data_IF_773705281550
#
_entry.id   IF_773705281550
#
_cell.length_a   1.000
_cell.length_b   1.000
_cell.length_c   1.000
_cell.angle_alpha   90.00
_cell.angle_beta   90.00
_cell.angle_gamma   90.00
#
_symmetry.space_group_name_H-M   'P 1'
#
loop_
_entity.id
_entity.type
_entity.pdbx_description
1 polymer ?
#
# COMPACT_ATOMS: atom_id res chain seq x y z
N UNK A 1 27.49 2.29 31.95
CA UNK A 1 26.22 1.86 31.03
C UNK A 1 25.66 3.04 31.11
N UNK A 2 25.33 4.37 30.57
CA UNK A 2 23.84 5.27 30.47
C UNK A 2 22.75 4.65 29.85
N UNK A 3 21.67 3.58 30.76
CA UNK A 3 20.90 3.23 30.54
C UNK A 3 19.90 4.49 30.29
N UNK A 4 20.19 5.09 28.57
CA UNK A 4 19.10 5.92 28.47
C UNK A 4 17.54 5.85 28.69
N UNK A 5 17.41 7.21 29.30
CA UNK A 5 15.86 7.44 29.86
C UNK A 5 15.20 7.51 28.38
N UNK A 6 14.40 6.07 28.39
CA UNK A 6 13.28 5.58 27.49
C UNK A 6 11.97 6.73 27.93
N UNK A 7 11.90 7.74 27.07
CA UNK A 7 11.09 8.58 27.58
C UNK A 7 9.79 7.90 27.62
N UNK A 8 8.67 7.48 28.94
CA UNK A 8 7.78 7.04 28.83
C UNK A 8 6.69 7.01 27.66
N UNK A 9 6.21 6.27 27.37
CA UNK A 9 4.90 6.11 26.59
C UNK A 9 3.65 6.72 26.94
N UNK A 10 3.07 8.05 26.08
CA UNK A 10 2.19 8.66 26.85
C UNK A 10 1.13 7.83 25.92
N UNK A 11 -0.25 7.28 26.70
CA UNK A 11 -1.26 7.04 25.57
C UNK A 11 -2.10 8.48 25.28
N UNK A 12 -2.40 9.50 25.61
CA UNK A 12 -2.75 10.70 25.96
C UNK A 12 -2.40 11.42 24.45
N UNK A 13 -3.08 10.84 23.38
CA UNK A 13 -2.30 12.07 22.03
C UNK A 13 -2.74 13.44 22.27
N UNK A 14 -1.44 14.27 22.02
CA UNK A 14 -1.88 15.55 21.85
C UNK A 14 -2.74 16.76 21.17
N UNK A 15 -2.80 17.86 21.44
CA UNK A 15 -4.10 18.33 20.68
C UNK A 15 -3.84 18.57 19.51
N UNK A 16 -2.53 18.80 18.72
CA UNK A 16 -2.44 18.27 17.50
C UNK A 16 -3.33 17.47 16.38
N UNK A 17 -2.57 16.18 17.28
CA UNK A 17 -2.83 15.23 16.69
C UNK A 17 -4.50 14.39 16.92
N UNK A 18 -5.33 15.19 17.96
CA UNK A 18 -7.00 14.81 17.80
C UNK A 18 -7.70 15.02 16.74
N UNK A 19 -7.19 15.85 15.66
CA UNK A 19 -8.26 15.65 14.67
C UNK A 19 -7.54 14.10 13.83
N UNK A 20 -6.36 13.60 13.61
CA UNK A 20 -5.84 12.63 13.10
C UNK A 20 -6.10 11.20 14.17
N UNK A 21 -6.23 10.96 15.23
CA UNK A 21 -6.77 10.25 15.56
C UNK A 21 -8.47 10.07 15.70
N UNK A 22 -9.27 11.26 15.74
CA UNK A 22 -10.76 11.01 15.94
C UNK A 22 -11.22 10.46 14.38
N UNK A 23 -10.53 10.72 12.70
CA UNK A 23 -10.26 10.49 11.92
C UNK A 23 -10.50 9.00 11.47
N UNK A 24 -9.04 8.00 12.53
CA UNK A 24 -8.93 7.18 12.35
C UNK A 24 -9.72 5.99 13.19
N UNK A 25 -10.79 6.70 14.39
CA UNK A 25 -11.50 6.22 15.37
C UNK A 25 -12.84 6.17 14.67
N UNK A 26 -12.66 7.10 13.94
CA UNK A 26 -14.17 7.27 12.89
C UNK A 26 -14.42 6.07 12.07
N UNK A 27 -13.27 6.10 11.29
CA UNK A 27 -13.54 4.13 11.02
C UNK A 27 -13.20 3.58 11.07
N UNK A 28 -13.87 3.26 12.68
CA UNK A 28 -13.58 2.01 13.63
C UNK A 28 -12.35 1.41 13.80
N UNK A 29 -11.07 2.38 13.89
CA UNK A 29 -9.47 1.66 14.16
C UNK A 29 -9.26 2.21 15.13
N UNK A 30 -8.91 1.11 16.00
CA UNK A 30 -8.97 1.38 17.86
C UNK A 30 -7.64 1.39 18.30
N UNK A 31 -6.23 2.05 17.35
CA UNK A 31 -4.82 1.35 17.50
C UNK A 31 -4.45 2.01 19.42
N UNK A 32 -3.25 1.50 19.95
CA UNK A 32 -2.75 1.76 20.93
C UNK A 32 -1.65 2.39 20.77
N UNK A 33 -1.87 4.48 21.16
CA UNK A 33 -1.47 5.12 20.80
C UNK A 33 -0.27 5.13 21.76
N UNK A 34 0.19 4.43 22.57
CA UNK A 34 1.59 4.18 23.74
C UNK A 34 2.42 5.18 22.32
N UNK A 35 2.64 6.00 22.47
CA UNK A 35 4.20 6.78 21.43
C UNK A 35 4.81 7.54 22.34
N UNK A 36 6.51 7.11 22.42
CA UNK A 36 6.94 8.33 22.68
C UNK A 36 6.82 10.14 22.18
N UNK A 37 7.44 11.17 23.41
CA UNK A 37 7.35 12.32 22.71
C UNK A 37 7.85 12.96 21.35
N UNK A 38 9.00 12.44 21.51
CA UNK A 38 9.81 12.05 20.01
C UNK A 38 8.78 11.30 18.88
N UNK A 39 8.29 10.35 19.37
CA UNK A 39 7.39 9.62 18.12
C UNK A 39 6.12 10.64 17.49
N UNK A 40 5.58 11.61 19.14
CA UNK A 40 4.74 12.65 18.56
C UNK A 40 5.12 13.33 17.90
N UNK A 41 6.46 14.24 17.42
CA UNK A 41 6.80 14.98 17.57
C UNK A 41 7.07 15.02 15.72
N UNK A 42 7.84 13.54 15.47
CA UNK A 42 7.56 13.39 13.75
C UNK A 42 5.93 13.11 13.44
N UNK A 43 5.14 13.11 14.09
CA UNK A 43 3.69 12.79 13.69
C UNK A 43 3.38 14.48 13.42
N UNK A 44 3.29 15.27 14.22
CA UNK A 44 3.37 16.47 13.48
C UNK A 44 3.87 17.38 12.39
N UNK A 45 5.53 17.25 12.45
CA UNK A 45 6.41 17.12 10.97
C UNK A 45 5.57 16.25 9.84
N UNK A 46 5.27 15.04 9.59
CA UNK A 46 4.12 14.36 9.01
C UNK A 46 2.72 15.01 8.68
N UNK A 47 2.34 15.85 10.21
CA UNK A 47 1.07 16.86 9.44
C UNK A 47 0.89 17.36 8.82
N UNK A 48 1.74 18.12 8.82
CA UNK A 48 2.69 19.35 8.42
C UNK A 48 2.99 19.40 6.78
N UNK A 49 3.86 17.97 6.60
CA UNK A 49 4.02 17.35 4.99
C UNK A 49 3.07 17.05 4.35
N UNK A 50 2.11 16.02 4.96
CA UNK A 50 0.77 15.56 4.35
C UNK A 50 -0.50 15.58 4.33
N UNK A 51 -0.52 16.39 5.65
CA UNK A 51 -2.29 16.57 5.78
C UNK A 51 -2.70 15.33 6.52
N UNK A 52 -3.89 15.77 7.67
CA UNK A 52 -4.16 14.55 8.71
C UNK A 52 -5.24 13.50 7.65
N UNK A 53 -5.67 14.44 6.45
CA UNK A 53 -6.58 13.17 5.48
C UNK A 53 -5.98 12.10 5.59
N UNK A 54 -4.91 12.19 4.92
CA UNK A 54 -3.41 11.40 3.66
C UNK A 54 -3.15 10.70 4.54
N UNK A 55 -2.54 10.49 5.87
CA UNK A 55 -2.83 10.26 6.99
C UNK A 55 -3.11 9.33 7.69
N UNK A 56 -4.86 9.76 7.99
CA UNK A 56 -5.69 8.84 7.87
C UNK A 56 -5.58 7.62 7.27
N UNK A 57 -6.17 8.18 5.60
CA UNK A 57 -6.59 7.51 4.69
C UNK A 57 -5.32 5.85 4.83
N UNK A 58 -4.14 6.23 4.85
CA UNK A 58 -3.30 5.51 5.08
C UNK A 58 -3.10 4.41 6.22
N UNK A 59 -3.31 5.01 7.36
CA UNK A 59 -3.56 3.99 8.47
C UNK A 59 -4.94 2.95 8.35
N UNK A 60 -5.84 3.64 7.89
CA UNK A 60 -7.03 2.70 7.75
C UNK A 60 -6.81 1.72 7.00
N UNK A 61 -6.48 2.13 5.82
CA UNK A 61 -5.71 1.10 4.32
C UNK A 61 -5.23 0.32 5.15
N UNK A 62 -3.92 0.83 6.00
CA UNK A 62 -2.85 -0.72 6.46
C UNK A 62 -4.02 -1.66 7.54
N UNK A 63 -4.71 -0.97 8.40
CA UNK A 63 -5.92 -1.58 9.04
C UNK A 63 -6.53 -2.44 9.33
N UNK A 64 -7.09 -2.58 7.50
CA UNK A 64 -7.77 -3.14 6.61
C UNK A 64 -6.64 -4.16 6.33
N UNK A 65 -5.84 -3.93 5.60
CA UNK A 65 -4.91 -5.01 5.04
C UNK A 65 -4.56 -6.14 6.28
N UNK A 66 -4.06 -5.59 7.04
CA UNK A 66 -3.81 -6.53 8.72
C UNK A 66 -4.12 -5.78 9.92
N UNK A 67 -4.64 -6.85 10.99
CA UNK A 67 -4.71 -6.58 12.42
C UNK A 67 -3.76 -5.54 13.01
N UNK A 68 -3.95 -4.38 13.05
CA UNK A 68 -2.73 -3.41 13.71
C UNK A 68 -3.29 -2.97 15.02
N UNK A 69 -2.32 -3.54 16.24
CA UNK A 69 -2.98 -3.08 17.61
C UNK A 69 -2.25 -1.97 18.16
N UNK A 70 -0.77 -1.09 17.50
CA UNK A 70 -0.27 -0.69 18.06
C UNK A 70 -0.05 1.12 16.80
N UNK A 71 0.18 2.05 17.15
CA UNK A 71 0.13 3.59 16.30
C UNK A 71 1.12 3.31 15.64
N UNK A 72 2.54 2.89 16.48
CA UNK A 72 3.91 2.42 16.06
C UNK A 72 4.00 2.03 14.54
N UNK A 73 3.42 1.32 14.32
CA UNK A 73 2.89 0.19 13.03
C UNK A 73 2.72 1.78 11.54
N UNK A 74 1.79 2.08 11.74
CA UNK A 74 1.10 3.52 11.18
C UNK A 74 2.57 4.53 10.62
N UNK A 75 3.21 4.86 12.05
CA UNK A 75 4.62 5.67 12.22
C UNK A 75 5.62 5.30 10.74
N UNK A 76 5.72 3.90 10.58
CA UNK A 76 6.88 3.12 9.86
C UNK A 76 6.33 3.54 8.28
N UNK A 77 5.03 3.35 8.09
CA UNK A 77 3.91 3.62 7.02
C UNK A 77 4.37 4.88 6.57
N UNK A 78 4.02 5.96 7.15
CA UNK A 78 3.69 6.85 7.12
C UNK A 78 5.47 7.96 7.02
N UNK A 79 6.42 7.38 7.49
CA UNK A 79 7.99 7.76 7.24
C UNK A 79 8.13 7.34 6.40
N UNK A 80 7.91 6.40 5.54
CA UNK A 80 7.73 5.39 3.93
C UNK A 80 6.99 6.21 2.68
N UNK A 81 6.29 7.50 3.26
CA UNK A 81 5.07 8.00 2.57
C UNK A 81 5.99 8.97 1.45
N UNK A 82 6.11 9.20 -0.06
CA UNK A 82 6.82 9.98 -0.76
C UNK A 82 6.17 11.10 -0.36
N UNK A 83 6.61 12.55 -0.01
CA UNK A 83 6.78 13.92 -0.19
C UNK A 83 5.51 14.03 -1.38
N UNK A 84 4.59 14.51 0.05
CA UNK A 84 3.72 15.04 -0.92
C UNK A 84 4.11 15.75 -2.21
N UNK A 85 2.89 15.03 -3.16
CA UNK A 85 2.91 15.46 -4.27
C UNK A 85 2.73 16.59 -4.36
N UNK A 86 3.79 17.90 -5.42
CA UNK A 86 3.38 19.38 -5.04
C UNK A 86 2.39 19.12 -5.98
N UNK A 87 1.40 20.47 -5.05
CA UNK A 87 -0.11 20.86 -5.58
C UNK A 87 -0.44 21.23 -7.20
N UNK A 88 -0.78 20.10 -6.95
CA UNK A 88 -0.94 20.00 -9.10
C UNK A 88 -1.05 18.46 -9.65
N UNK A 89 0.20 17.39 -8.76
CA UNK A 89 -0.28 16.59 -8.91
C UNK A 89 -1.56 15.63 -8.38
N UNK A 90 -3.09 15.55 -9.53
CA UNK A 90 -3.82 14.79 -9.30
C UNK A 90 -3.40 13.15 -9.21
N UNK A 91 -3.88 12.44 -8.40
CA UNK A 91 -3.83 10.65 -8.79
C UNK A 91 -4.30 10.98 -10.18
N UNK A 92 -4.20 9.89 -10.97
CA UNK A 92 -4.62 10.10 -12.53
C UNK A 92 -6.12 10.13 -12.17
N UNK A 93 -7.09 10.96 -12.78
CA UNK A 93 -8.42 10.59 -12.47
C UNK A 93 -8.73 9.12 -12.68
N UNK A 94 -9.89 8.20 -11.85
CA UNK A 94 -10.36 7.21 -12.25
C UNK A 94 -10.95 7.33 -13.81
N UNK A 95 -9.96 7.19 -15.02
CA UNK A 95 -10.44 7.27 -15.93
C UNK A 95 -9.13 8.07 -16.85
N UNK A 96 -8.00 7.77 -16.34
CA UNK A 96 -7.13 7.71 -17.40
C UNK A 96 -7.01 6.73 -17.98
N UNK A 97 -6.60 6.61 -19.45
CA UNK A 97 -6.79 5.47 -19.96
C UNK A 97 -5.99 4.18 -19.95
N UNK A 98 -6.40 3.57 -19.53
CA UNK A 98 -5.89 2.22 -18.77
C UNK A 98 -6.12 1.04 -20.10
N UNK A 99 -5.59 0.94 -20.57
CA UNK A 99 -6.03 -0.18 -21.84
C UNK A 99 -6.40 -1.16 -20.92
N UNK A 100 -7.43 -2.12 -20.90
CA UNK A 100 -7.63 -3.30 -19.79
C UNK A 100 -6.37 -4.22 -20.47
N UNK A 101 -5.56 -5.02 -19.62
CA UNK A 101 -5.03 -6.18 -19.92
C UNK A 101 -6.03 -7.09 -20.19
N UNK A 102 -6.60 -7.48 -21.69
CA UNK A 102 -7.59 -8.15 -22.02
C UNK A 102 -7.54 -9.62 -21.12
N UNK A 103 -8.06 -9.75 -20.27
CA UNK A 103 -8.29 -11.58 -19.31
C UNK A 103 -9.30 -12.22 -20.59
N UNK A 104 -9.74 -12.39 -21.87
CA UNK A 104 -10.49 -12.91 -23.11
C UNK A 104 -9.46 -14.29 -22.99
N UNK A 105 -10.51 -15.29 -22.47
CA UNK A 105 -9.99 -16.69 -22.59
C UNK A 105 -9.07 -16.72 -23.96
N UNK A 106 -7.95 -17.21 -23.60
CA UNK A 106 -7.02 -17.41 -24.63
C UNK A 106 -7.44 -19.03 -25.45
N UNK A 107 -7.84 -19.29 -26.34
CA UNK A 107 -8.59 -19.84 -27.22
C UNK A 107 -7.04 -19.72 -28.74
N UNK A 108 -6.25 -20.11 -28.63
CA UNK A 108 -5.58 -19.76 -29.84
C UNK A 108 -3.90 -20.25 -30.06
N UNK A 109 -3.45 -19.59 -28.95
CA UNK A 109 -2.05 -19.41 -28.50
C UNK A 109 -1.60 -20.75 -28.31
N UNK A 110 -1.75 -21.36 -27.40
CA UNK A 110 -1.40 -23.09 -27.13
C UNK A 110 -1.78 -23.87 -28.47
N UNK A 111 -2.52 -23.37 -29.10
CA UNK A 111 -2.31 -24.63 -30.18
C UNK A 111 -1.40 -24.66 -31.72
N UNK A 112 -0.97 -23.21 -31.45
CA UNK A 112 0.19 -22.84 -32.63
C UNK A 112 1.35 -23.21 -32.31
N UNK A 113 1.69 -23.41 -30.75
CA UNK A 113 2.60 -23.54 -29.90
C UNK A 113 3.38 -24.82 -30.39
N UNK A 114 1.85 -25.89 -30.17
CA UNK A 114 1.86 -27.36 -30.17
C UNK A 114 2.36 -27.93 -31.82
N UNK A 115 1.93 -27.03 -32.56
CA UNK A 115 2.09 -27.04 -34.07
C UNK A 115 3.44 -26.71 -34.49
N UNK A 116 4.09 -26.13 -33.89
CA UNK A 116 5.64 -25.69 -33.82
C UNK A 116 6.76 -26.48 -33.47
N UNK A 117 5.82 -27.22 -32.43
CA UNK A 117 6.77 -28.14 -31.64
C UNK A 117 6.85 -29.67 -32.85
N UNK A 118 5.25 -30.03 -32.87
CA UNK A 118 5.71 -30.77 -33.78
C UNK A 118 6.37 -30.70 -34.97
N UNK A 119 6.46 -29.62 -35.74
CA UNK A 119 7.34 -28.75 -37.13
C UNK A 119 8.35 -29.25 -37.01
N UNK A 120 9.26 -28.75 -35.49
CA UNK A 120 10.50 -28.61 -35.08
C UNK A 120 10.98 -30.16 -34.69
N UNK A 121 10.18 -31.12 -34.57
CA UNK A 121 10.66 -32.44 -33.88
C UNK A 121 10.73 -33.42 -34.94
N UNK A 122 10.71 -32.90 -36.71
CA UNK A 122 10.68 -34.07 -37.66
C UNK A 122 9.85 -35.05 -37.80
N UNK A 123 8.47 -34.85 -37.02
CA UNK A 123 7.28 -35.58 -37.52
C UNK A 123 6.61 -35.06 -38.81
N UNK A 124 7.59 -35.96 -39.46
CA UNK A 124 6.36 -36.02 -41.04
C UNK A 124 5.35 -36.92 -40.48
N UNK A 125 3.54 -37.05 -40.75
CA UNK A 125 3.10 -37.87 -40.63
C UNK A 125 3.26 -38.53 -42.21
N UNK A 126 4.28 -39.55 -42.51
CA UNK A 126 4.53 -40.31 -43.59
C UNK A 126 3.30 -40.27 -44.45
N UNK A 127 2.88 -39.64 -45.57
CA UNK A 127 2.06 -40.27 -46.55
C UNK A 127 1.95 -41.74 -46.86
N UNK A 128 1.29 -42.63 -46.20
CA UNK A 128 1.21 -43.88 -46.59
C UNK A 128 -0.11 -44.48 -47.31
N UNK A 129 0.49 -44.04 -48.81
CA UNK A 129 -0.03 -44.98 -49.92
C UNK A 129 -1.41 -45.90 -49.48
N UNK A 130 -2.21 -45.42 -49.85
CA UNK A 130 -3.50 -46.43 -50.86
C UNK A 130 -5.21 -46.07 -51.17
#
# INVERSE_FOLDING_TARGET
MNEGRKEAPTAIPPEFARPLVDKITAAAVYPRWDLTPTEWFQIDALIKRSGVDMLAAVAVRAAAKKDVSHARYFLRAWLNLPPAAAPGTAPPAAGADVIPLDRGPRRGRAATAAAMFATAAGITPQEHHR
#
